data_IF_547038632991
#
_entry.id   IF_547038632991
#
_cell.length_a   1.000
_cell.length_b   1.000
_cell.length_c   1.000
_cell.angle_alpha   90.00
_cell.angle_beta   90.00
_cell.angle_gamma   90.00
#
_symmetry.space_group_name_H-M   'P 1'
#
loop_
_entity.id
_entity.type
_entity.pdbx_description
1 polymer ?
#
# COMPACT_ATOMS: atom_id res chain seq x y z
N UNK A 1 29.74 -3.16 68.21
CA UNK A 1 29.79 -2.04 67.43
C UNK A 1 28.01 -1.40 67.62
N UNK A 2 28.20 0.02 68.34
CA UNK A 2 27.27 0.89 68.62
C UNK A 2 26.68 1.44 67.44
N UNK A 3 25.60 1.86 67.34
CA UNK A 3 25.08 3.18 67.08
C UNK A 3 23.57 2.59 66.03
N UNK A 4 22.17 2.62 66.24
CA UNK A 4 21.37 3.74 66.02
C UNK A 4 20.78 4.24 65.12
N UNK A 5 19.99 4.07 64.27
CA UNK A 5 18.40 4.75 64.37
C UNK A 5 18.64 6.21 63.71
N UNK A 6 17.52 6.35 62.28
CA UNK A 6 16.51 6.66 62.71
C UNK A 6 15.78 6.68 61.75
N UNK A 7 14.47 6.71 61.82
CA UNK A 7 13.28 6.41 60.94
C UNK A 7 12.94 7.44 60.20
N UNK A 8 12.23 7.33 58.73
CA UNK A 8 11.23 8.10 58.53
C UNK A 8 10.50 7.71 57.24
N UNK A 9 9.48 7.55 56.99
CA UNK A 9 8.33 7.97 57.39
C UNK A 9 6.88 7.43 56.52
N UNK A 10 6.24 6.13 57.71
CA UNK A 10 5.11 6.11 57.29
C UNK A 10 3.72 7.24 57.14
N UNK A 11 3.90 7.69 55.89
CA UNK A 11 2.31 8.62 55.23
C UNK A 11 1.33 7.81 55.13
N UNK A 12 0.30 7.70 56.23
CA UNK A 12 -0.88 7.45 55.71
C UNK A 12 -1.63 8.19 55.11
N UNK A 13 -1.51 8.13 53.72
CA UNK A 13 -2.25 9.05 52.88
C UNK A 13 -4.25 7.99 52.89
N UNK A 14 -4.63 8.28 53.94
CA UNK A 14 -6.46 7.70 53.99
C UNK A 14 -6.87 8.84 52.78
N UNK A 15 -6.74 7.68 51.40
CA UNK A 15 -7.10 7.72 50.25
C UNK A 15 -8.67 7.56 50.74
N UNK A 16 -9.41 7.95 50.97
CA UNK A 16 -11.12 7.80 51.46
C UNK A 16 -11.53 7.33 50.24
N UNK A 17 -12.52 6.01 50.57
CA UNK A 17 -13.27 5.57 49.92
C UNK A 17 -14.10 6.57 48.84
N UNK A 18 -13.38 6.34 47.64
CA UNK A 18 -13.97 6.93 46.10
C UNK A 18 -13.68 5.68 45.24
N UNK A 19 -14.39 4.94 45.04
CA UNK A 19 -14.76 4.02 44.03
C UNK A 19 -14.48 4.97 42.44
N UNK A 20 -12.88 5.33 42.41
CA UNK A 20 -13.07 5.84 41.14
C UNK A 20 -13.48 5.09 39.80
N UNK A 21 -14.85 5.10 39.14
CA UNK A 21 -15.77 4.57 38.19
C UNK A 21 -14.66 3.55 36.91
N UNK A 22 -14.53 2.68 36.78
CA UNK A 22 -13.79 2.62 35.73
C UNK A 22 -14.23 3.38 34.54
N UNK A 23 -13.65 3.82 33.77
CA UNK A 23 -13.66 5.18 32.47
C UNK A 23 -12.96 4.76 31.44
N UNK A 24 -13.54 5.02 30.01
CA UNK A 24 -13.03 4.47 28.57
C UNK A 24 -12.50 5.70 28.99
N UNK A 25 -10.88 5.94 28.64
CA UNK A 25 -10.45 6.74 27.62
C UNK A 25 -10.65 6.97 25.94
N UNK A 26 -10.72 8.09 25.59
CA UNK A 26 -11.18 8.18 24.19
C UNK A 26 -9.97 9.49 23.94
N UNK A 27 -9.00 8.98 22.62
CA UNK A 27 -8.05 9.60 21.89
C UNK A 27 -8.61 9.46 20.44
N UNK A 28 -8.78 10.89 19.83
CA UNK A 28 -8.28 11.42 18.44
C UNK A 28 -7.27 12.04 18.00
N UNK A 29 -6.64 10.93 16.76
CA UNK A 29 -5.74 11.82 16.14
C UNK A 29 -5.79 11.40 14.83
N UNK A 30 -6.11 12.47 14.05
CA UNK A 30 -7.14 12.13 13.09
C UNK A 30 -6.19 11.38 11.55
N UNK A 31 -6.92 10.51 11.47
CA UNK A 31 -8.46 9.88 11.33
C UNK A 31 -8.79 8.72 12.51
N UNK A 32 -7.90 8.57 13.31
CA UNK A 32 -8.12 7.80 14.30
C UNK A 32 -8.50 7.17 15.51
N UNK A 33 -9.68 6.95 16.01
CA UNK A 33 -10.58 7.24 17.16
C UNK A 33 -10.32 6.07 17.92
N UNK A 34 -9.35 6.46 18.83
CA UNK A 34 -8.82 5.21 20.19
C UNK A 34 -9.39 5.36 21.27
N UNK A 35 -9.69 3.69 22.15
CA UNK A 35 -10.44 3.57 22.75
C UNK A 35 -9.74 3.03 24.16
N UNK A 36 -9.30 3.04 25.16
CA UNK A 36 -8.40 2.29 26.08
C UNK A 36 -9.30 2.29 27.31
N UNK A 37 -9.64 1.49 27.94
CA UNK A 37 -9.34 0.64 29.09
C UNK A 37 -8.08 0.33 29.87
N UNK A 38 -7.83 0.53 30.75
CA UNK A 38 -7.22 0.27 31.76
C UNK A 38 -7.29 -0.89 32.99
N UNK A 39 -8.01 -1.70 32.55
CA UNK A 39 -8.21 -2.69 33.01
C UNK A 39 -7.30 -4.41 32.67
N UNK A 40 -6.34 -4.35 34.33
CA UNK A 40 -5.48 -5.36 33.66
C UNK A 40 -6.06 -7.06 34.58
N UNK A 41 -7.15 -7.04 34.33
CA UNK A 41 -7.48 -8.15 35.71
C UNK A 41 -7.49 -9.79 34.76
N UNK A 42 -7.33 -10.59 35.58
CA UNK A 42 -7.31 -12.04 34.67
C UNK A 42 -8.21 -13.03 34.31
N UNK A 43 -9.28 -12.09 35.36
CA UNK A 43 -10.73 -12.56 35.10
C UNK A 43 -11.49 -11.75 33.81
N UNK A 44 -11.01 -10.78 33.21
CA UNK A 44 -11.64 -10.61 31.96
C UNK A 44 -11.10 -11.33 30.80
N UNK A 45 -12.44 -11.92 30.23
CA UNK A 45 -12.00 -12.46 28.68
C UNK A 45 -12.16 -12.04 27.71
N UNK A 46 -13.21 -11.24 27.65
CA UNK A 46 -12.96 -10.00 26.29
C UNK A 46 -13.56 -8.54 27.04
N UNK A 47 -13.41 -7.51 26.27
CA UNK A 47 -14.20 -6.62 26.67
C UNK A 47 -15.04 -6.33 25.42
N UNK A 48 -16.12 -5.49 25.33
CA UNK A 48 -16.34 -4.94 24.05
C UNK A 48 -16.76 -3.13 24.25
N UNK A 49 -16.18 -2.43 23.14
CA UNK A 49 -16.53 -1.19 23.24
C UNK A 49 -17.54 -0.77 22.75
N UNK A 50 -18.12 0.37 22.98
CA UNK A 50 -19.41 0.75 22.59
C UNK A 50 -19.38 2.59 22.61
N UNK A 51 -19.30 3.15 21.33
CA UNK A 51 -19.02 4.36 21.31
C UNK A 51 -20.08 5.49 20.16
N UNK A 52 -20.19 6.15 20.52
CA UNK A 52 -21.39 7.05 19.78
C UNK A 52 -20.97 8.27 18.60
N UNK A 53 -21.22 8.19 17.68
CA UNK A 53 -20.39 9.77 16.59
C UNK A 53 -22.33 10.11 16.37
N UNK A 54 -22.20 11.71 16.51
CA UNK A 54 -23.58 12.42 16.08
C UNK A 54 -24.49 11.43 16.61
N UNK A 55 -25.22 10.43 17.39
CA UNK A 55 -26.05 9.94 17.95
C UNK A 55 -25.82 8.05 17.30
N UNK A 56 -24.90 8.31 16.17
CA UNK A 56 -24.86 6.81 15.59
C UNK A 56 -23.86 6.13 16.57
N UNK A 57 -24.50 4.67 17.25
CA UNK A 57 -23.63 3.80 17.64
C UNK A 57 -23.33 2.65 17.19
N UNK A 58 -21.57 2.48 17.63
CA UNK A 58 -20.67 1.47 17.23
C UNK A 58 -20.38 0.52 18.39
N UNK A 59 -19.59 -0.19 18.26
CA UNK A 59 -19.10 -0.94 18.39
C UNK A 59 -17.90 -2.10 18.35
N UNK A 60 -16.60 -1.77 19.04
CA UNK A 60 -15.85 -2.47 18.87
C UNK A 60 -15.46 -3.47 19.61
N UNK A 61 -14.23 -4.59 19.44
CA UNK A 61 -13.85 -5.67 20.52
C UNK A 61 -12.28 -5.10 20.72
N UNK A 62 -12.27 -5.11 22.15
CA UNK A 62 -10.87 -4.68 22.32
C UNK A 62 -9.69 -5.97 22.55
N UNK A 63 -8.72 -5.65 22.36
CA UNK A 63 -7.69 -6.44 22.48
C UNK A 63 -6.97 -6.13 23.33
N UNK A 64 -6.18 -7.27 24.18
CA UNK A 64 -5.53 -6.49 25.48
C UNK A 64 -4.30 -6.06 24.96
N UNK A 65 -3.19 -5.02 25.71
CA UNK A 65 -1.99 -4.39 25.67
C UNK A 65 -1.40 -3.98 26.47
N UNK A 66 0.06 -3.48 26.45
CA UNK A 66 0.64 -3.07 27.91
C UNK A 66 -0.43 -1.84 28.24
N UNK A 67 -1.09 -0.92 28.03
CA UNK A 67 -2.25 -0.16 28.38
C UNK A 67 -3.59 -0.55 28.98
N UNK A 68 -3.55 -1.94 28.42
CA UNK A 68 -4.89 -2.19 29.14
C UNK A 68 -5.50 -2.93 28.15
N UNK A 69 -7.20 -2.82 27.91
CA UNK A 69 -7.65 -3.10 26.41
C UNK A 69 -8.16 -2.12 25.67
N UNK A 70 -8.03 -2.01 24.41
CA UNK A 70 -7.78 -1.49 23.34
C UNK A 70 -8.74 -1.61 22.38
N UNK A 71 -9.17 -0.62 22.04
CA UNK A 71 -9.91 -0.88 20.47
C UNK A 71 -9.38 0.89 19.64
N UNK A 72 -9.04 0.30 17.96
CA UNK A 72 -9.46 1.33 17.54
C UNK A 72 -9.68 0.94 16.21
N UNK A 73 -10.31 2.37 15.44
CA UNK A 73 -10.93 2.48 14.44
C UNK A 73 -10.18 3.74 13.75
N UNK A 74 -10.47 3.58 12.40
CA UNK A 74 -9.34 4.54 11.58
C UNK A 74 -10.69 4.87 10.41
N UNK A 75 -10.29 5.82 9.42
CA UNK A 75 -11.08 6.74 8.60
C UNK A 75 -12.33 7.27 9.74
N UNK A 76 -12.44 7.97 10.42
CA UNK A 76 -13.27 8.27 11.57
C UNK A 76 -13.47 9.68 11.32
N UNK A 77 -14.15 10.00 10.19
CA UNK A 77 -14.93 11.70 10.17
C UNK A 77 -15.64 12.03 11.06
N UNK A 78 -15.23 13.37 12.22
CA UNK A 78 -15.80 13.41 13.35
C UNK A 78 -16.29 15.17 13.01
N UNK A 79 -16.60 15.08 11.65
CA UNK A 79 -17.22 16.80 10.81
C UNK A 79 -18.03 17.00 11.45
N UNK A 80 -18.04 17.72 12.51
CA UNK A 80 -19.74 18.13 13.10
C UNK A 80 -20.34 17.37 14.06
N UNK A 81 -19.51 16.85 14.73
CA UNK A 81 -19.57 16.07 16.06
C UNK A 81 -19.18 17.08 16.61
N UNK A 82 -20.25 17.48 17.96
CA UNK A 82 -20.01 17.97 19.23
C UNK A 82 -18.98 17.44 20.07
N UNK A 83 -19.07 16.02 19.92
CA UNK A 83 -18.83 15.12 21.15
C UNK A 83 -18.49 13.57 20.69
N UNK A 84 -17.50 12.95 21.33
CA UNK A 84 -17.43 11.63 20.81
C UNK A 84 -17.52 11.05 22.30
N UNK A 85 -19.01 9.89 22.87
CA UNK A 85 -19.16 8.79 24.08
C UNK A 85 -18.51 7.70 23.65
N UNK A 86 -18.56 6.83 24.86
CA UNK A 86 -17.87 5.79 24.70
C UNK A 86 -18.18 4.82 25.96
N UNK A 87 -18.25 3.59 26.17
CA UNK A 87 -18.46 2.76 27.41
C UNK A 87 -18.33 1.47 26.91
N UNK A 88 -17.44 0.87 28.12
CA UNK A 88 -17.05 -0.69 27.92
C UNK A 88 -17.53 -1.52 28.66
N UNK A 89 -17.95 -2.76 28.15
CA UNK A 89 -18.54 -3.96 28.56
C UNK A 89 -17.62 -4.71 28.76
N UNK A 90 -17.40 -5.82 29.88
CA UNK A 90 -16.19 -6.18 30.61
C UNK A 90 -17.13 -8.12 30.98
N UNK A 91 -16.59 -8.93 29.79
CA UNK A 91 -16.37 -10.38 30.17
C UNK A 91 -16.19 -11.33 30.76
N UNK A 92 -16.67 -12.09 31.33
CA UNK A 92 -15.85 -13.21 32.43
C UNK A 92 -15.84 -14.35 31.19
N UNK A 93 -14.39 -15.20 31.90
CA UNK A 93 -14.29 -16.51 31.05
C UNK A 93 -14.82 -17.49 30.56
N UNK A 94 -16.18 -16.83 31.09
CA UNK A 94 -17.55 -18.21 30.95
C UNK A 94 -18.75 -16.88 29.79
N UNK A 95 -18.43 -15.90 29.48
CA UNK A 95 -18.90 -15.12 28.85
C UNK A 95 -19.98 -14.45 29.28
N UNK A 96 -20.14 -14.66 30.65
CA UNK A 96 -21.21 -13.14 31.10
C UNK A 96 -20.61 -12.20 31.54
N UNK A 97 -21.65 -11.43 31.36
CA UNK A 97 -21.35 -9.83 31.29
C UNK A 97 -21.29 -9.27 32.91
N UNK A 98 -19.87 -8.98 33.11
CA UNK A 98 -19.47 -8.74 34.45
C UNK A 98 -19.50 -6.72 35.07
N UNK A 99 -19.35 -6.43 34.13
CA UNK A 99 -19.30 -4.97 34.54
C UNK A 99 -19.98 -4.02 33.14
N UNK A 100 -20.14 -2.89 33.26
CA UNK A 100 -20.19 -2.13 32.16
C UNK A 100 -19.54 -0.72 33.01
N UNK A 101 -18.95 -0.23 32.37
CA UNK A 101 -18.29 1.08 32.87
C UNK A 101 -19.31 2.45 33.18
N UNK A 102 -18.70 3.54 32.78
CA UNK A 102 -19.47 4.79 32.71
C UNK A 102 -19.10 5.04 31.53
N UNK A 103 -20.02 6.04 31.10
CA UNK A 103 -19.95 6.60 29.83
C UNK A 103 -18.75 7.69 29.64
N UNK A 104 -17.87 7.75 28.97
CA UNK A 104 -16.87 8.55 29.24
C UNK A 104 -17.51 9.49 27.48
N UNK A 105 -16.97 10.77 27.75
CA UNK A 105 -17.41 12.04 26.54
C UNK A 105 -15.82 12.33 26.51
N UNK A 106 -15.61 12.65 24.38
CA UNK A 106 -14.80 13.67 24.54
C UNK A 106 -15.13 14.82 23.85
N UNK A 107 -15.50 15.72 24.09
CA UNK A 107 -15.51 16.78 23.89
C UNK A 107 -14.80 17.68 22.32
N UNK A 108 -15.38 18.08 21.02
CA UNK A 108 -14.84 18.16 20.43
C UNK A 108 -14.48 19.72 20.60
N UNK A 109 -13.33 20.86 21.54
CA UNK A 109 -13.22 22.22 21.45
C UNK A 109 -13.46 22.90 20.09
N UNK A 110 -14.08 23.72 20.00
CA UNK A 110 -14.46 24.74 18.72
C UNK A 110 -13.77 26.02 19.14
N UNK A 111 -13.62 26.31 20.18
CA UNK A 111 -12.64 27.86 20.82
C UNK A 111 -11.96 27.37 21.83
N UNK A 112 -11.23 28.12 20.99
CA UNK A 112 -9.57 28.58 21.90
C UNK A 112 -8.23 27.45 22.20
N UNK A 113 -7.88 27.20 20.44
CA UNK A 113 -6.40 26.41 20.23
C UNK A 113 -5.45 27.86 19.63
N UNK A 114 -4.61 28.13 20.98
CA UNK A 114 -3.27 28.88 20.52
C UNK A 114 -3.01 28.93 18.74
N UNK A 115 -3.27 30.28 17.85
CA UNK A 115 -2.97 30.02 16.35
C UNK A 115 -1.27 29.06 16.49
N UNK A 116 -1.36 28.03 16.07
CA UNK A 116 -0.64 27.19 15.63
C UNK A 116 -0.44 27.66 14.20
N UNK A 117 0.59 28.26 13.26
CA UNK A 117 0.54 28.33 12.61
C UNK A 117 0.10 27.18 11.66
N UNK A 118 -0.89 27.56 10.95
CA UNK A 118 -1.73 26.81 10.20
C UNK A 118 -0.92 26.26 8.54
N UNK A 119 -0.44 25.09 8.65
CA UNK A 119 -0.14 24.03 7.55
C UNK A 119 -1.03 24.66 7.01
N UNK A 120 -0.46 25.23 6.02
CA UNK A 120 -1.46 25.92 4.52
C UNK A 120 -2.94 24.52 4.71
N UNK A 121 -3.93 25.22 4.94
CA UNK A 121 -5.34 24.77 5.02
C UNK A 121 -5.48 23.55 3.73
N UNK A 122 -5.13 22.24 3.64
CA UNK A 122 -5.13 21.32 2.46
C UNK A 122 -6.83 21.20 2.46
N UNK A 123 -7.04 22.20 1.39
CA UNK A 123 -8.63 22.06 1.06
C UNK A 123 -8.45 20.16 0.61
N UNK A 124 -9.00 19.55 1.64
CA UNK A 124 -9.50 17.86 1.18
C UNK A 124 -10.20 17.99 0.36
N UNK A 125 -10.00 18.12 -0.97
CA UNK A 125 -11.15 18.33 -2.04
C UNK A 125 -11.63 16.79 -2.03
N UNK A 126 -13.30 17.00 -2.35
CA UNK A 126 -14.31 15.99 -2.10
C UNK A 126 -13.37 14.73 -2.99
N UNK A 127 -13.88 13.63 -2.32
CA UNK A 127 -13.88 12.26 -2.32
C UNK A 127 -14.97 11.95 -3.34
N UNK A 128 -14.36 11.29 -4.87
CA UNK A 128 -15.64 11.61 -5.83
C UNK A 128 -14.94 10.00 -6.11
N UNK A 129 -14.37 9.05 -5.73
CA UNK A 129 -13.79 7.44 -5.88
C UNK A 129 -13.20 7.28 -4.94
N UNK A 130 -13.87 5.63 -4.28
CA UNK A 130 -12.87 5.21 -3.32
C UNK A 130 -13.48 3.68 -3.37
N UNK A 131 -12.14 2.53 -2.84
CA UNK A 131 -12.37 1.89 -2.72
C UNK A 131 -11.05 1.05 -1.91
N UNK A 132 -12.62 0.59 -1.08
CA UNK A 132 -11.56 -0.38 0.60
C UNK A 132 -11.60 -1.59 0.20
N UNK A 133 -11.77 -2.40 -1.06
CA UNK A 133 -11.53 -3.80 -1.32
C UNK A 133 -12.24 -4.87 -0.74
N UNK A 134 -13.29 -4.68 0.17
CA UNK A 134 -13.94 -5.45 0.99
C UNK A 134 -14.62 -6.37 -0.18
N UNK A 135 -14.73 -6.24 -1.36
CA UNK A 135 -14.77 -7.33 -2.53
C UNK A 135 -14.24 -6.81 -3.53
N UNK A 136 -14.32 -7.43 -4.72
CA UNK A 136 -13.37 -6.92 -5.78
C UNK A 136 -14.84 -6.89 -7.27
N UNK A 137 -14.83 -4.99 -7.13
CA UNK A 137 -16.29 -4.60 -8.28
C UNK A 137 -15.13 -4.60 -9.12
N UNK A 138 -16.15 -5.45 -10.26
CA UNK A 138 -15.89 -4.94 -11.60
C UNK A 138 -16.29 -4.06 -12.34
N UNK A 139 -17.19 -3.47 -11.58
CA UNK A 139 -17.76 -1.80 -12.37
C UNK A 139 -16.70 -0.66 -12.08
N UNK A 140 -16.02 -0.95 -10.73
CA UNK A 140 -14.55 -0.64 -10.84
C UNK A 140 -13.39 -0.48 -11.30
N UNK A 141 -13.30 -1.56 -11.48
CA UNK A 141 -12.18 -2.30 -11.84
C UNK A 141 -12.44 -3.04 -13.14
N UNK A 142 -11.10 -3.13 -13.89
CA UNK A 142 -10.90 -3.87 -15.35
C UNK A 142 -9.61 -4.62 -14.88
N UNK A 143 -9.73 -6.44 -15.18
CA UNK A 143 -8.45 -6.70 -14.88
C UNK A 143 -8.08 -7.03 -16.09
N UNK A 144 -6.67 -7.54 -16.50
CA UNK A 144 -5.74 -7.80 -17.56
C UNK A 144 -5.73 -9.37 -17.98
N UNK A 145 -6.54 -9.49 -18.71
CA UNK A 145 -6.12 -11.05 -19.20
C UNK A 145 -5.11 -10.94 -20.79
N UNK A 146 -4.06 -11.25 -19.95
CA UNK A 146 -2.32 -11.56 -20.98
C UNK A 146 -1.32 -12.07 -20.97
N UNK A 147 -0.83 -12.59 -20.91
CA UNK A 147 1.07 -12.88 -20.94
C UNK A 147 1.93 -12.05 -20.22
N UNK A 148 1.72 -11.18 -19.53
CA UNK A 148 2.20 -10.17 -18.34
C UNK A 148 2.05 -10.42 -17.03
N UNK A 149 3.13 -10.50 -16.47
CA UNK A 149 3.06 -10.26 -15.48
C UNK A 149 2.85 -11.64 -14.28
N UNK A 150 3.15 -11.48 -12.68
CA UNK A 150 2.86 -12.73 -12.03
C UNK A 150 2.39 -13.11 -10.56
N UNK A 151 1.65 -14.10 -10.09
CA UNK A 151 1.90 -14.46 -9.04
C UNK A 151 0.93 -16.12 -8.99
N UNK A 152 1.85 -17.37 -9.14
CA UNK A 152 1.49 -18.80 -9.53
C UNK A 152 2.45 -19.09 -10.35
N UNK A 153 3.01 -20.30 -10.78
CA UNK A 153 3.74 -20.27 -11.72
C UNK A 153 2.84 -21.18 -13.07
N UNK A 154 2.93 -20.77 -13.81
CA UNK A 154 2.08 -21.34 -15.24
C UNK A 154 1.67 -23.04 -14.87
N UNK A 155 2.46 -23.46 -14.60
CA UNK A 155 2.38 -25.10 -14.37
C UNK A 155 1.90 -25.63 -13.23
N UNK A 156 1.76 -24.39 -12.33
CA UNK A 156 0.38 -25.00 -11.29
C UNK A 156 -0.99 -25.11 -11.77
N UNK A 157 -1.44 -24.39 -12.62
CA UNK A 157 -2.94 -24.21 -13.30
C UNK A 157 -2.38 -25.99 -13.89
N UNK A 158 -3.09 -26.79 -13.89
CA UNK A 158 -3.51 -28.13 -14.73
C UNK A 158 -3.61 -28.21 -16.41
N UNK A 159 -3.81 -27.10 -16.66
CA UNK A 159 -3.88 -26.57 -18.17
C UNK A 159 -2.45 -26.93 -18.89
N UNK A 160 -1.12 -26.68 -17.87
CA UNK A 160 0.15 -26.30 -18.38
C UNK A 160 1.00 -27.35 -17.85
N UNK A 161 1.82 -28.13 -18.35
CA UNK A 161 3.13 -28.44 -17.98
C UNK A 161 4.26 -27.64 -18.07
N UNK A 162 5.61 -28.23 -18.07
CA UNK A 162 6.55 -27.94 -18.37
C UNK A 162 7.14 -28.19 -20.08
N UNK A 163 6.75 -29.29 -20.69
CA UNK A 163 6.81 -29.25 -21.70
C UNK A 163 6.08 -28.13 -22.59
N UNK A 164 4.90 -27.83 -22.21
CA UNK A 164 4.24 -26.69 -22.94
C UNK A 164 4.69 -25.36 -22.84
N UNK A 165 5.10 -24.89 -21.45
CA UNK A 165 6.28 -23.88 -21.68
C UNK A 165 7.03 -23.85 -23.16
N UNK A 166 7.85 -24.95 -22.81
CA UNK A 166 9.10 -24.81 -24.56
C UNK A 166 8.53 -25.11 -25.78
N UNK A 167 6.97 -25.52 -25.72
CA UNK A 167 6.90 -26.13 -27.19
C UNK A 167 5.45 -25.60 -27.30
N UNK A 168 4.58 -25.87 -26.30
CA UNK A 168 2.87 -24.97 -26.48
C UNK A 168 2.73 -23.74 -27.38
N UNK A 169 1.64 -23.56 -27.50
CA UNK A 169 1.09 -22.53 -28.17
C UNK A 169 -0.46 -22.00 -27.26
N UNK A 170 -0.19 -20.96 -26.52
CA UNK A 170 -0.30 -20.20 -25.18
C UNK A 170 -1.54 -19.05 -26.64
N UNK A 171 -2.66 -19.20 -26.15
CA UNK A 171 -3.69 -17.89 -27.08
C UNK A 171 -4.72 -18.23 -25.71
N UNK A 172 -4.85 -16.67 -25.51
CA UNK A 172 -5.75 -16.01 -24.55
C UNK A 172 -6.78 -15.87 -24.41
N UNK A 173 -7.56 -16.12 -26.03
CA UNK A 173 -8.49 -16.07 -25.81
C UNK A 173 -9.64 -17.51 -26.57
N UNK A 174 -8.65 -18.54 -26.16
CA UNK A 174 -9.18 -19.52 -26.30
C UNK A 174 -9.68 -20.10 -24.80
N UNK A 175 -7.84 -19.85 -24.09
CA UNK A 175 -7.86 -20.10 -22.91
C UNK A 175 -9.23 -19.24 -21.82
N UNK A 176 -9.58 -18.40 -22.20
CA UNK A 176 -10.53 -17.53 -21.23
C UNK A 176 -11.71 -16.56 -21.81
N UNK A 177 -11.52 -16.99 -23.25
CA UNK A 177 -12.65 -16.44 -23.99
C UNK A 177 -12.56 -14.78 -24.69
N UNK A 178 -11.34 -14.46 -24.38
CA UNK A 178 -11.16 -13.08 -24.94
C UNK A 178 -9.62 -12.69 -24.45
N UNK A 179 -9.18 -11.40 -24.88
CA UNK A 179 -7.68 -10.77 -24.19
C UNK A 179 -7.79 -9.36 -24.54
N UNK A 180 -7.17 -9.10 -23.69
CA UNK A 180 -7.34 -7.47 -23.12
C UNK A 180 -6.27 -6.66 -23.52
N UNK A 181 -5.06 -7.03 -23.62
CA UNK A 181 -4.09 -6.62 -24.78
C UNK A 181 -3.06 -7.54 -25.57
N UNK A 182 -2.95 -7.20 -26.91
CA UNK A 182 -2.40 -8.02 -27.96
C UNK A 182 -0.81 -7.27 -28.37
N UNK A 183 -0.40 -6.26 -27.80
CA UNK A 183 0.54 -5.83 -27.90
C UNK A 183 2.23 -6.71 -26.96
N UNK A 184 2.76 -7.04 -27.71
CA UNK A 184 4.34 -7.97 -27.46
C UNK A 184 3.57 -9.21 -26.97
N UNK A 185 3.21 -9.80 -28.28
CA UNK A 185 2.24 -11.51 -28.50
C UNK A 185 1.26 -11.32 -26.70
N UNK A 186 1.18 -10.51 -26.21
CA UNK A 186 0.25 -10.76 -25.09
C UNK A 186 -1.36 -11.38 -25.53
N UNK A 187 -1.51 -11.28 -26.09
CA UNK A 187 -2.84 -12.53 -27.04
C UNK A 187 -2.05 -13.88 -27.42
N UNK A 188 -1.12 -14.10 -28.53
CA UNK A 188 -1.18 -15.82 -28.30
C UNK A 188 0.72 -15.08 -28.63
N UNK A 189 1.05 -16.48 -28.42
CA UNK A 189 2.67 -16.64 -28.27
C UNK A 189 3.10 -18.11 -28.21
N UNK A 190 3.89 -18.55 -28.97
CA UNK A 190 4.52 -20.44 -29.15
C UNK A 190 5.83 -20.31 -28.34
N UNK A 191 6.19 -21.22 -28.14
CA UNK A 191 7.34 -21.40 -26.28
C UNK A 191 8.46 -22.10 -27.74
N UNK A 192 8.56 -22.38 -28.66
CA UNK A 192 9.33 -22.82 -29.56
C UNK A 192 11.12 -21.83 -29.80
N UNK A 193 10.45 -20.84 -29.50
CA UNK A 193 12.02 -19.54 -29.56
C UNK A 193 12.03 -18.58 -28.47
N UNK A 194 12.09 -19.43 -27.82
CA UNK A 194 12.28 -18.52 -26.35
C UNK A 194 11.77 -18.97 -24.75
N UNK A 195 10.35 -19.94 -24.78
CA UNK A 195 10.10 -20.14 -23.75
C UNK A 195 8.61 -19.04 -23.62
N UNK A 196 7.31 -19.71 -23.27
CA UNK A 196 6.05 -19.22 -22.21
C UNK A 196 6.48 -18.81 -21.46
N UNK A 197 5.67 -17.54 -21.15
CA UNK A 197 5.77 -16.92 -19.91
C UNK A 197 5.65 -17.86 -18.78
N UNK A 198 6.71 -17.68 -18.11
CA UNK A 198 6.76 -19.25 -16.95
C UNK A 198 5.94 -19.01 -15.46
N UNK A 199 5.36 -17.54 -15.46
CA UNK A 199 4.61 -16.95 -14.68
C UNK A 199 2.96 -16.79 -15.08
N UNK A 200 2.03 -16.48 -13.96
CA UNK A 200 1.22 -15.58 -14.29
C UNK A 200 0.56 -14.50 -13.17
N UNK A 201 0.24 -13.08 -13.71
CA UNK A 201 -0.24 -12.20 -12.72
C UNK A 201 -2.11 -11.84 -13.23
N UNK A 202 -2.76 -11.07 -11.89
CA UNK A 202 -2.14 -9.94 -11.30
C UNK A 202 -1.71 -8.70 -11.68
N UNK A 203 -2.77 -8.78 -13.29
CA UNK A 203 -2.78 -6.41 -13.45
C UNK A 203 -3.79 -5.83 -13.19
N UNK A 204 -4.43 -5.20 -12.72
CA UNK A 204 -5.75 -4.30 -12.88
C UNK A 204 -5.22 -2.97 -12.93
N UNK A 205 -6.52 -2.05 -13.67
CA UNK A 205 -6.90 -0.84 -13.87
C UNK A 205 -8.16 -0.43 -13.48
N UNK A 206 -8.08 1.01 -13.04
CA UNK A 206 -9.70 1.58 -12.57
C UNK A 206 -10.34 1.92 -13.79
N UNK A 207 -11.93 1.54 -13.90
CA UNK A 207 -12.35 2.41 -14.36
C UNK A 207 -12.39 3.95 -14.47
N UNK A 208 -12.71 4.77 -12.93
CA UNK A 208 -12.50 6.15 -12.41
C UNK A 208 -11.25 6.43 -13.35
N UNK A 209 -11.36 8.04 -13.61
CA UNK A 209 -10.00 8.35 -14.20
C UNK A 209 -10.13 10.05 -13.12
N UNK A 210 -8.33 10.43 -13.24
CA UNK A 210 -8.61 11.95 -12.53
C UNK A 210 -7.58 12.89 -13.62
N UNK A 211 -7.35 13.92 -13.74
CA UNK A 211 -7.08 14.59 -14.62
C UNK A 211 -6.30 15.59 -13.46
N UNK A 212 -6.84 16.04 -12.29
CA UNK A 212 -6.15 16.92 -11.31
C UNK A 212 -7.07 16.50 -10.41
N UNK A 213 -5.88 16.17 -8.82
CA UNK A 213 -6.43 15.69 -7.68
C UNK A 213 -5.68 15.03 -7.04
N UNK A 214 -5.74 14.20 -5.54
CA UNK A 214 -4.98 13.61 -5.49
C UNK A 214 -5.20 12.22 -5.57
N UNK A 215 -4.67 11.53 -5.60
CA UNK A 215 -4.87 10.05 -5.75
C UNK A 215 -3.84 9.09 -4.27
N UNK A 216 -4.49 8.77 -3.50
CA UNK A 216 -4.58 7.80 -2.03
C UNK A 216 -4.11 6.64 -2.15
N UNK A 217 -3.16 5.54 -1.80
CA UNK A 217 -3.21 4.45 -2.02
C UNK A 217 -2.45 3.78 -1.03
N UNK A 218 -3.49 2.93 0.06
CA UNK A 218 -2.40 1.91 1.03
C UNK A 218 -2.39 0.62 0.21
N UNK A 219 -1.50 0.10 0.45
CA UNK A 219 -0.59 -1.15 -0.21
C UNK A 219 0.40 -1.90 0.62
N UNK A 220 0.58 -3.35 0.64
CA UNK A 220 1.73 -3.54 1.06
C UNK A 220 2.09 -4.64 0.15
N UNK A 221 3.30 -4.14 0.26
CA UNK A 221 4.07 -4.97 -1.42
C UNK A 221 4.66 -6.21 -1.30
N UNK A 222 4.93 -7.12 -2.08
CA UNK A 222 4.95 -8.07 -2.24
C UNK A 222 6.07 -8.60 -2.03
N UNK A 223 6.89 -9.53 -1.46
CA UNK A 223 8.24 -9.72 -0.91
C UNK A 223 8.70 -11.06 -1.24
N UNK A 224 9.65 -11.21 -2.42
CA UNK A 224 10.25 -12.66 -2.91
C UNK A 224 11.32 -12.25 -3.78
N UNK A 225 12.33 -12.75 -4.06
CA UNK A 225 12.91 -12.85 -5.56
C UNK A 225 12.47 -11.90 -6.38
N UNK A 226 12.98 -11.31 -7.39
CA UNK A 226 12.73 -10.87 -8.57
C UNK A 226 11.12 -11.13 -8.81
N UNK A 227 10.46 -10.64 -8.01
CA UNK A 227 9.64 -9.63 -7.54
C UNK A 227 9.32 -8.13 -8.11
N UNK A 228 8.38 -7.63 -8.81
CA UNK A 228 8.36 -5.61 -9.70
C UNK A 228 7.24 -5.65 -9.34
N UNK A 229 6.81 -5.32 -8.10
CA UNK A 229 5.39 -4.23 -7.78
C UNK A 229 5.36 -2.97 -8.28
N UNK A 230 4.12 -2.39 -9.39
CA UNK A 230 3.91 -1.45 -9.51
C UNK A 230 2.80 -0.65 -9.18
N UNK A 231 2.20 0.62 -8.48
CA UNK A 231 1.43 1.22 -8.21
C UNK A 231 1.83 2.73 -9.22
N UNK A 232 0.78 2.77 -10.69
CA UNK A 232 1.52 3.51 -11.54
C UNK A 232 -0.16 3.94 -12.03
N UNK A 233 -0.24 5.14 -13.03
CA UNK A 233 -1.00 5.75 -13.77
C UNK A 233 -0.42 5.87 -15.31
N UNK A 234 -1.76 5.59 -16.03
CA UNK A 234 -1.28 5.76 -17.55
C UNK A 234 -2.70 6.50 -18.16
N UNK A 235 -2.42 7.59 -18.95
CA UNK A 235 -3.51 7.80 -19.02
C UNK A 235 -4.65 7.29 -20.39
N UNK A 236 -6.12 8.14 -19.98
CA UNK A 236 -6.87 7.14 -20.51
C UNK A 236 -7.29 7.33 -22.42
N UNK A 237 -6.43 8.25 -22.57
CA UNK A 237 -6.51 8.50 -24.05
C UNK A 237 -4.97 8.72 -24.62
N UNK A 238 -4.43 8.20 -25.97
CA UNK A 238 -3.30 8.55 -26.45
C UNK A 238 -3.29 9.83 -26.63
N UNK A 239 -3.74 11.14 -26.01
CA UNK A 239 -4.22 12.33 -27.00
C UNK A 239 -2.73 12.99 -27.63
N UNK A 240 -1.14 12.73 -26.95
CA UNK A 240 -0.42 13.31 -27.83
C UNK A 240 0.67 11.83 -28.32
N UNK A 241 -0.27 10.92 -28.68
CA UNK A 241 0.68 9.83 -29.30
C UNK A 241 1.19 8.87 -28.31
N UNK A 242 1.55 7.61 -28.88
CA UNK A 242 2.41 6.48 -28.47
C UNK A 242 3.35 6.98 -26.84
N UNK A 243 3.58 6.06 -25.91
CA UNK A 243 4.19 6.40 -25.00
C UNK A 243 5.88 6.61 -25.61
N UNK A 244 6.00 7.46 -24.79
CA UNK A 244 5.54 8.45 -23.42
C UNK A 244 4.94 9.64 -23.94
N UNK A 245 4.49 9.99 -25.25
CA UNK A 245 4.05 10.88 -25.26
C UNK A 245 2.69 11.73 -24.87
N UNK A 246 2.16 10.62 -24.20
CA UNK A 246 1.18 10.94 -23.42
C UNK A 246 1.22 10.85 -22.43
N UNK A 247 2.32 10.31 -21.62
CA UNK A 247 2.53 10.61 -20.34
C UNK A 247 2.24 8.97 -19.58
N UNK A 248 3.41 9.17 -18.34
CA UNK A 248 2.81 8.19 -17.50
C UNK A 248 3.62 7.95 -15.98
N UNK A 249 2.66 7.93 -14.82
CA UNK A 249 3.25 8.43 -13.46
C UNK A 249 3.28 7.19 -12.71
N UNK A 250 4.74 7.04 -11.88
CA UNK A 250 4.79 5.85 -11.46
C UNK A 250 5.18 6.31 -10.21
N UNK A 251 3.88 5.70 -8.79
CA UNK A 251 3.40 6.60 -7.87
C UNK A 251 4.54 5.97 -7.05
N UNK A 252 4.92 4.76 -7.22
CA UNK A 252 5.51 3.54 -6.51
C UNK A 252 6.15 2.49 -7.11
N UNK A 253 7.08 2.42 -7.37
CA UNK A 253 7.79 0.70 -7.71
C UNK A 253 9.03 0.20 -7.03
N UNK A 254 8.92 -0.54 -7.19
CA UNK A 254 9.48 -2.03 -5.84
C UNK A 254 10.50 -2.72 -5.87
N UNK A 255 11.44 -3.43 -5.49
CA UNK A 255 11.78 -4.97 -5.85
C UNK A 255 10.99 -5.82 -4.40
N UNK A 256 10.34 -6.99 -4.83
CA UNK A 256 10.42 -7.57 -3.48
C UNK A 256 11.62 -8.65 -3.05
N UNK A 257 12.71 -8.33 -3.80
CA UNK A 257 14.16 -8.95 -2.93
C UNK A 257 13.92 -8.03 -1.52
N UNK A 258 14.49 -9.37 -0.44
CA UNK A 258 15.25 -8.97 0.90
C UNK A 258 16.49 -8.11 0.62
N UNK A 259 16.79 -7.15 1.21
CA UNK A 259 17.88 -6.34 1.60
C UNK A 259 17.84 -4.64 0.86
N UNK A 260 18.78 -3.83 1.00
CA UNK A 260 18.64 -2.34 0.69
C UNK A 260 18.47 -1.87 -0.70
N UNK A 261 18.57 -2.57 -1.95
CA UNK A 261 17.40 -2.57 -3.07
C UNK A 261 16.62 -2.73 -3.21
N UNK A 262 15.65 -3.62 -1.89
CA UNK A 262 15.07 -4.63 -2.36
C UNK A 262 13.70 -3.90 -1.60
N UNK A 263 12.73 -4.68 -0.71
CA UNK A 263 11.51 -4.00 -0.45
C UNK A 263 11.36 -2.61 0.79
N UNK A 264 12.44 -2.33 0.93
CA UNK A 264 12.87 -1.15 1.84
C UNK A 264 12.92 -0.12 0.75
N UNK A 265 13.08 -0.07 -0.44
CA UNK A 265 13.82 0.47 -1.09
C UNK A 265 12.16 1.24 -2.19
N UNK A 266 11.75 2.49 -2.19
CA UNK A 266 10.69 2.39 -3.69
C UNK A 266 11.37 3.86 -4.22
N UNK A 267 10.86 3.83 -5.64
CA UNK A 267 10.85 4.93 -6.37
C UNK A 267 9.62 5.47 -6.77
N UNK A 268 9.49 6.63 -7.37
CA UNK A 268 8.77 7.27 -8.65
C UNK A 268 8.85 7.82 -9.39
N UNK A 269 8.10 8.15 -10.55
CA UNK A 269 9.10 8.60 -11.85
C UNK A 269 8.36 8.75 -12.60
N UNK A 270 8.20 10.35 -13.40
CA UNK A 270 7.33 10.57 -14.59
C UNK A 270 7.72 10.15 -16.14
N UNK A 271 7.26 9.88 -16.79
CA UNK A 271 7.76 9.58 -17.97
C UNK A 271 7.02 10.26 -19.05
N UNK A 272 7.70 10.84 -19.52
CA UNK A 272 7.70 11.97 -20.57
C UNK A 272 8.55 12.40 -21.79
N UNK A 273 8.35 12.93 -22.65
CA UNK A 273 9.19 13.19 -24.24
C UNK A 273 8.64 13.11 -25.80
N UNK A 274 9.29 12.96 -26.52
CA UNK A 274 8.95 13.13 -27.62
C UNK A 274 9.09 11.89 -28.64
N UNK A 275 9.12 10.93 -27.61
CA UNK A 275 9.85 9.16 -28.40
C UNK A 275 10.33 8.62 -27.41
N UNK A 276 10.05 7.24 -27.31
CA UNK A 276 11.08 6.59 -26.56
C UNK A 276 12.15 6.60 -25.97
N UNK A 277 13.16 6.88 -27.26
CA UNK A 277 14.27 7.03 -27.26
C UNK A 277 14.84 8.27 -26.25
N UNK A 278 13.57 9.45 -26.43
CA UNK A 278 14.07 10.54 -25.62
C UNK A 278 13.53 10.68 -24.56
N UNK A 279 13.14 9.52 -23.88
CA UNK A 279 12.40 9.74 -22.53
C UNK A 279 13.01 10.40 -21.58
N UNK A 280 12.52 11.33 -20.93
CA UNK A 280 13.10 12.23 -19.79
C UNK A 280 12.62 11.80 -18.59
N UNK A 281 12.53 10.56 -17.98
CA UNK A 281 12.33 9.92 -16.95
C UNK A 281 13.44 10.20 -15.90
N UNK A 282 14.60 10.08 -16.19
CA UNK A 282 16.02 10.08 -15.00
C UNK A 282 15.63 11.65 -14.69
N UNK A 283 15.31 12.87 -15.03
CA UNK A 283 15.08 14.20 -14.59
C UNK A 283 14.48 13.92 -13.38
N UNK A 284 12.78 12.87 -13.31
CA UNK A 284 11.91 13.11 -12.33
C UNK A 284 11.90 11.89 -11.25
N UNK A 285 12.60 10.43 -11.74
CA UNK A 285 12.88 9.45 -10.94
C UNK A 285 13.11 9.84 -9.67
N UNK A 286 12.75 9.78 -8.54
CA UNK A 286 13.46 9.64 -7.41
C UNK A 286 13.50 8.27 -6.18
N UNK A 287 14.09 8.32 -5.34
CA UNK A 287 13.88 7.05 -4.73
C UNK A 287 14.69 6.76 -2.68
N UNK A 288 13.56 6.63 -2.35
CA UNK A 288 13.62 6.89 -0.80
C UNK A 288 13.52 5.03 -0.15
N UNK A 289 13.93 5.50 0.98
CA UNK A 289 14.14 4.21 1.57
C UNK A 289 13.66 3.94 2.82
N UNK A 290 12.87 3.16 3.28
CA UNK A 290 11.73 2.92 4.33
C UNK A 290 12.52 1.88 5.09
N UNK A 291 12.40 1.88 6.85
CA UNK A 291 12.37 1.22 7.85
C UNK A 291 10.73 1.20 8.67
N UNK A 292 10.50 -0.09 8.80
CA UNK A 292 8.83 0.20 9.90
C UNK A 292 8.29 1.05 9.16
N UNK A 293 7.84 1.81 7.83
CA UNK A 293 7.09 2.66 7.14
C UNK A 293 7.68 3.94 7.62
N UNK A 294 8.85 4.11 7.97
CA UNK A 294 9.84 5.25 8.55
C UNK A 294 10.35 5.81 6.91
N UNK A 295 10.47 6.26 6.49
CA UNK A 295 11.28 7.44 5.37
C UNK A 295 12.94 7.82 6.46
N UNK A 296 14.03 6.80 5.89
CA UNK A 296 15.21 6.63 6.63
C UNK A 296 16.22 7.81 5.34
N UNK A 297 16.22 7.78 4.12
CA UNK A 297 16.84 8.09 3.01
C UNK A 297 15.98 8.33 1.80
N UNK A 298 16.30 9.71 1.55
CA UNK A 298 16.30 10.29 0.00
C UNK A 298 17.13 10.71 -0.64
N UNK A 299 17.45 9.44 -1.85
CA UNK A 299 18.33 9.50 -2.81
C UNK A 299 18.49 10.48 -3.37
N UNK A 300 19.42 11.59 -3.34
CA UNK A 300 19.50 12.73 -4.77
C UNK A 300 18.75 14.37 -4.40
N UNK A 301 18.55 14.97 -4.75
CA UNK A 301 17.71 16.52 -5.05
C UNK A 301 16.51 16.51 -5.06
N UNK A 302 15.96 17.73 -4.67
CA UNK A 302 14.51 17.77 -4.96
C UNK A 302 13.91 18.24 -5.84
N UNK A 303 12.78 17.68 -6.81
CA UNK A 303 12.27 17.95 -7.99
C UNK A 303 12.93 18.64 -8.75
N UNK A 304 12.47 19.36 -8.51
CA UNK A 304 13.34 21.48 -9.54
C UNK A 304 14.72 20.69 -9.29
N UNK A 305 15.78 20.49 -8.66
CA UNK A 305 16.98 20.51 -8.78
C UNK A 305 17.51 19.23 -9.49
N UNK A 306 16.72 18.21 -9.55
CA UNK A 306 16.88 17.00 -10.19
C UNK A 306 16.55 16.99 -11.71
N UNK A 307 15.54 17.88 -12.02
CA UNK A 307 15.12 17.83 -13.70
C UNK A 307 15.85 19.40 -14.09
N UNK A 308 16.88 20.21 -13.59
CA UNK A 308 17.09 21.41 -13.72
C UNK A 308 16.26 22.09 -14.08
N UNK A 309 15.07 22.23 -13.31
CA UNK A 309 13.69 22.92 -13.94
C UNK A 309 13.45 24.56 -13.49
N UNK A 310 12.90 24.87 -13.87
CA UNK A 310 12.91 26.73 -13.61
C UNK A 310 11.63 26.82 -13.55
N UNK A 311 10.97 28.12 -12.92
CA UNK A 311 9.55 28.29 -12.71
C UNK A 311 8.82 27.65 -11.47
N UNK A 312 7.13 27.54 -11.99
CA UNK A 312 6.79 27.00 -10.50
C UNK A 312 5.65 25.69 -11.01
N UNK A 313 5.48 25.95 -12.58
CA UNK A 313 5.48 24.87 -13.36
C UNK A 313 5.32 24.41 -14.92
N UNK A 314 6.30 23.32 -14.77
CA UNK A 314 7.14 22.81 -15.92
C UNK A 314 5.72 22.11 -16.96
N UNK A 315 4.71 22.08 -16.69
CA UNK A 315 3.72 21.19 -17.46
C UNK A 315 2.35 22.05 -18.19
N UNK A 316 2.61 23.55 -17.78
CA UNK A 316 1.80 24.28 -18.02
C UNK A 316 1.37 24.47 -19.85
N UNK A 317 2.61 24.09 -20.61
CA UNK A 317 2.06 23.60 -22.20
C UNK A 317 0.64 23.11 -22.59
N UNK A 318 1.11 21.82 -22.00
CA UNK A 318 -0.02 21.05 -22.13
C UNK A 318 0.11 20.48 -23.70
N UNK A 319 1.28 19.63 -23.56
CA UNK A 319 1.72 19.12 -24.84
C UNK A 319 2.34 17.84 -25.12
N UNK A 320 3.33 17.20 -25.63
CA UNK A 320 3.85 15.87 -25.67
C UNK A 320 5.25 15.95 -24.72
N UNK A 321 5.51 17.06 -24.29
CA UNK A 321 6.43 17.91 -23.71
C UNK A 321 5.88 17.96 -22.17
N UNK A 322 4.60 17.82 -21.93
CA UNK A 322 3.71 18.25 -20.59
C UNK A 322 2.42 17.57 -20.88
N UNK A 323 2.16 16.30 -20.99
CA UNK A 323 1.60 15.26 -21.09
C UNK A 323 0.69 15.19 -19.98
N UNK A 324 0.85 15.51 -19.08
CA UNK A 324 0.04 15.64 -17.63
C UNK A 324 -1.34 16.14 -17.42
N UNK A 325 -1.64 17.05 -18.37
CA UNK A 325 -2.98 17.87 -18.71
C UNK A 325 -4.47 16.90 -19.65
N UNK A 326 -4.19 15.50 -19.01
CA UNK A 326 -5.93 14.68 -19.64
C UNK A 326 -5.74 13.92 -18.49
N UNK A 327 -7.27 13.08 -18.01
CA UNK A 327 -7.35 11.89 -16.89
C UNK A 327 -6.70 11.14 -17.48
N UNK A 328 -6.02 10.10 -15.95
CA UNK A 328 -5.20 9.49 -16.02
C UNK A 328 -5.90 8.27 -15.10
N UNK A 329 -5.76 6.90 -15.71
CA UNK A 329 -6.48 5.75 -14.77
C UNK A 329 -5.46 5.34 -14.05
N UNK A 330 -5.34 4.43 -12.53
CA UNK A 330 -4.42 4.27 -11.63
C UNK A 330 -4.30 2.35 -12.24
N UNK A 331 -3.17 1.63 -12.11
CA UNK A 331 -2.79 0.77 -12.25
C UNK A 331 -2.15 -0.45 -10.94
N UNK A 332 -2.12 -1.46 -11.23
CA UNK A 332 -1.53 -2.52 -9.89
C UNK A 332 -1.09 -3.33 -10.64
N UNK A 333 -0.03 -3.93 -10.33
CA UNK A 333 0.24 -5.01 -10.85
C UNK A 333 1.97 -5.83 -10.36
N UNK A 334 2.02 -6.79 -10.43
CA UNK A 334 2.47 -7.43 -9.80
C UNK A 334 3.88 -8.52 -11.03
N UNK A 335 4.61 -7.33 -11.59
CA UNK A 335 5.88 -8.08 -12.88
C UNK A 335 6.60 -9.17 -11.77
N UNK A 336 7.65 -9.70 -12.56
CA UNK A 336 8.29 -10.98 -12.18
C UNK A 336 9.06 -10.94 -13.11
N UNK A 337 10.71 -10.90 -12.77
CA UNK A 337 12.03 -11.00 -13.86
C UNK A 337 11.82 -9.11 -14.29
N UNK A 338 12.26 -9.47 -15.64
CA UNK A 338 12.79 -8.45 -16.85
C UNK A 338 14.22 -8.08 -17.34
N UNK A 339 14.11 -7.44 -18.50
CA UNK A 339 15.29 -6.86 -18.83
C UNK A 339 15.99 -5.98 -18.87
N UNK A 340 14.74 -4.77 -18.60
CA UNK A 340 14.93 -3.20 -18.53
C UNK A 340 15.80 -2.88 -17.39
N UNK A 341 16.50 -3.58 -17.14
CA UNK A 341 17.86 -3.04 -15.86
C UNK A 341 17.26 -2.60 -14.19
N UNK A 342 15.73 -2.57 -14.06
CA UNK A 342 15.25 -3.14 -12.83
C UNK A 342 16.30 -3.67 -11.95
N UNK A 343 16.58 -4.97 -12.16
CA UNK A 343 17.29 -5.87 -11.56
C UNK A 343 18.98 -5.79 -12.40
N UNK A 344 19.65 -5.10 -11.97
CA UNK A 344 21.30 -4.95 -12.05
C UNK A 344 22.05 -6.78 -12.40
N UNK A 345 22.41 -6.60 -13.49
CA UNK A 345 23.43 -7.87 -13.70
C UNK A 345 24.48 -8.26 -12.82
N UNK A 346 24.84 -9.08 -12.57
CA UNK A 346 25.96 -9.53 -11.56
C UNK A 346 25.17 -9.29 -9.97
N UNK A 347 23.99 -8.80 -9.41
CA UNK A 347 23.30 -8.92 -8.52
C UNK A 347 23.15 -9.97 -7.47
N UNK A 348 23.39 -10.47 -6.19
CA UNK A 348 22.51 -11.36 -5.63
C UNK A 348 22.05 -11.08 -4.39
N UNK A 349 20.81 -11.89 -3.99
CA UNK A 349 20.10 -11.61 -3.11
C UNK A 349 19.86 -13.29 -2.68
N UNK A 350 19.29 -13.05 -1.08
CA UNK A 350 19.44 -14.73 -0.77
C UNK A 350 20.74 -15.30 -0.40
N UNK A 351 21.70 -15.01 -0.87
CA UNK A 351 22.88 -16.15 -1.17
C UNK A 351 22.78 -16.49 -2.78
N UNK A 352 21.77 -16.03 -3.71
CA UNK A 352 21.40 -16.75 -5.08
C UNK A 352 21.92 -15.21 -6.19
N UNK A 353 22.76 -15.43 -7.01
CA UNK A 353 23.09 -14.93 -8.57
C UNK A 353 21.81 -14.54 -9.30
N UNK A 354 21.33 -13.38 -9.78
CA UNK A 354 20.22 -12.81 -10.70
C UNK A 354 20.71 -14.18 -12.01
N UNK A 355 19.67 -14.96 -11.90
CA UNK A 355 19.88 -16.03 -12.82
C UNK A 355 19.50 -15.95 -14.48
N UNK A 356 19.20 -14.54 -14.79
CA UNK A 356 19.21 -14.44 -16.16
C UNK A 356 20.28 -13.26 -16.26
N UNK A 357 20.91 -12.38 -17.65
CA UNK A 357 21.88 -11.07 -18.24
C UNK A 357 20.53 -10.57 -18.76
N UNK A 358 20.25 -8.49 -18.32
CA UNK A 358 19.71 -8.42 -19.47
C UNK A 358 19.46 -7.96 -20.65
N UNK A 359 21.03 -9.15 -21.39
CA UNK A 359 21.28 -8.88 -22.68
C UNK A 359 20.75 -10.38 -22.92
N UNK A 360 20.27 -11.45 -22.26
CA UNK A 360 20.10 -13.00 -22.90
C UNK A 360 18.75 -12.39 -23.70
N UNK A 361 18.93 -13.22 -24.75
CA UNK A 361 18.06 -13.66 -26.25
C UNK A 361 16.94 -14.68 -25.16
N UNK A 362 17.41 -15.25 -24.48
CA UNK A 362 16.55 -16.37 -23.44
C UNK A 362 16.29 -16.13 -22.27
N UNK A 363 16.12 -14.99 -21.53
CA UNK A 363 16.35 -14.58 -19.75
C UNK A 363 14.72 -14.88 -19.67
N UNK A 364 13.95 -15.26 -20.18
CA UNK A 364 12.77 -15.89 -19.43
C UNK A 364 13.15 -17.40 -19.22
N UNK A 365 14.05 -18.29 -20.23
CA UNK A 365 14.24 -19.70 -19.78
C UNK A 365 15.19 -19.35 -19.27
N UNK A 366 16.55 -18.30 -18.96
CA UNK A 366 17.55 -18.82 -17.47
C UNK A 366 17.03 -18.06 -16.40
N UNK A 367 15.54 -17.33 -16.04
CA UNK A 367 14.64 -17.30 -15.00
C UNK A 367 14.42 -18.60 -14.77
N UNK A 368 13.37 -18.83 -15.59
CA UNK A 368 13.01 -20.19 -15.08
C UNK A 368 13.79 -21.42 -14.60
N UNK A 369 15.11 -21.13 -15.41
CA UNK A 369 15.69 -22.56 -15.21
C UNK A 369 16.47 -22.30 -13.55
N UNK A 370 16.48 -20.93 -12.92
CA UNK A 370 16.98 -20.85 -11.80
C UNK A 370 15.86 -21.05 -10.55
N UNK A 371 15.04 -21.30 -10.74
CA UNK A 371 13.73 -21.44 -10.23
C UNK A 371 13.91 -22.13 -8.81
N UNK A 372 14.86 -23.68 -8.64
CA UNK A 372 15.04 -23.75 -7.29
C UNK A 372 15.77 -22.75 -6.53
N UNK A 373 16.59 -21.77 -6.69
CA UNK A 373 16.95 -20.73 -6.16
C UNK A 373 16.24 -19.60 -5.63
N UNK A 374 15.07 -18.91 -6.60
CA UNK A 374 14.10 -18.21 -5.82
C UNK A 374 12.67 -18.67 -5.50
N UNK A 375 12.82 -19.85 -5.97
CA UNK A 375 11.29 -20.08 -5.52
C UNK A 375 10.63 -19.90 -3.96
N UNK A 376 12.18 -20.78 -3.76
CA UNK A 376 11.84 -20.97 -1.71
C UNK A 376 11.96 -19.41 -1.32
N UNK A 377 12.07 -18.15 -1.72
CA UNK A 377 11.89 -16.98 -1.42
C UNK A 377 10.37 -16.67 -1.48
N UNK A 378 9.55 -17.72 -2.63
CA UNK A 378 7.83 -17.07 -2.29
C UNK A 378 7.43 -17.57 -1.26
N UNK A 379 6.44 -16.87 -0.24
CA UNK A 379 5.85 -17.49 0.71
C UNK A 379 4.79 -16.82 0.62
N UNK A 380 3.46 -17.83 0.74
CA UNK A 380 2.10 -17.85 0.63
C UNK A 380 1.50 -16.40 0.53
N UNK A 381 0.97 -15.66 1.53
CA UNK A 381 0.82 -14.14 1.81
C UNK A 381 1.52 -13.19 1.95
N UNK A 382 2.94 -13.30 2.00
CA UNK A 382 4.19 -12.77 1.80
C UNK A 382 4.10 -12.41 0.35
N UNK A 383 3.95 -13.29 -0.51
CA UNK A 383 4.47 -12.94 -2.22
C UNK A 383 3.41 -12.07 -2.72
N UNK A 384 2.06 -11.79 -2.51
CA UNK A 384 1.08 -11.49 -2.73
C UNK A 384 1.18 -9.52 -2.45
N UNK A 385 0.69 -8.83 -3.29
CA UNK A 385 0.50 -7.37 -2.99
C UNK A 385 -0.96 -7.28 -2.50
N UNK A 386 -1.23 -6.38 -1.11
CA UNK A 386 -2.40 -6.47 -0.67
C UNK A 386 -2.84 -4.77 -0.92
N UNK A 387 -3.89 -4.55 -1.83
CA UNK A 387 -4.49 -3.38 -1.40
C UNK A 387 -5.25 -3.27 -0.19
N UNK A 388 -5.26 -1.73 0.51
CA UNK A 388 -6.11 -1.97 1.63
C UNK A 388 -7.26 -0.90 1.34
N UNK A 389 -7.28 0.38 0.42
CA UNK A 389 -7.91 1.07 -0.41
C UNK A 389 -7.19 2.18 -0.99
N UNK A 390 -8.22 2.32 -2.69
CA UNK A 390 -7.42 3.43 -3.39
C UNK A 390 -8.64 4.37 -2.96
N UNK A 391 -8.34 5.87 -3.01
CA UNK A 391 -9.03 7.01 -3.33
C UNK A 391 -8.54 8.46 -4.00
N UNK A 392 -9.70 8.58 -4.54
CA UNK A 392 -8.96 10.07 -5.57
C UNK A 392 -10.24 10.71 -4.75
N UNK A 393 -9.57 12.01 -4.93
CA UNK A 393 -10.22 13.50 -4.40
C UNK A 393 -10.03 14.21 -5.25
N UNK A 394 -10.57 15.70 -5.68
CA UNK A 394 -10.66 17.02 -6.13
C UNK A 394 -9.36 17.68 -5.50
N UNK A 395 -8.28 18.73 -6.27
CA UNK A 395 -7.83 19.34 -5.36
C UNK A 395 -8.58 20.72 -4.69
#
# INVERSE_FOLDING_TARGET
>A
MCGHFVASLAVLLALSCGSQALEVTIKYSDPVLEFTLPLFTREASAVAFHYAIKHVEYTGRGVQTREGWTYATRDVSLDGAESVTAYAVVYDINGNKRMTTQRSKLLLDVRSAPVARLPNRRIRGAVFFRDDFNSFNTNNWNYEVSMFGGYTLTVDDPRFDENFLYHGKMDMNKLFGYCTEAGNYGCTREGQYGMLPPIMSGKVESKPTIRYGIVEIRARIPQGDWIWPALWLMPRNSKYGNWPRSGEIDVMESRGNTGPIGIQQVSSTLHWGPSADQNKFYKTTNTRTFVDNQEILRVGPNFWQKGGFSGTNIWASGEKMAPFDQPFYIMFNVAVGGTSGMFPDGNHYNGARKPWSNGSPHAAQDFWNGRGEWLKTWHGGKTAMLVDYVEFRHL
#
